data_IF_901972851231
#
_entry.id   IF_901972851231
#
_cell.length_a   1.000
_cell.length_b   1.000
_cell.length_c   1.000
_cell.angle_alpha   90.00
_cell.angle_beta   90.00
_cell.angle_gamma   90.00
#
_symmetry.space_group_name_H-M   'P 1'
#
loop_
_entity.id
_entity.type
_entity.pdbx_description
1 polymer ?
#
# COMPACT_ATOMS: atom_id res chain seq x y z
N UNK A 1 -18.06 9.52 4.14
CA UNK A 1 -18.69 8.71 4.77
C UNK A 1 -19.77 7.79 4.84
N UNK A 2 -19.65 6.41 4.83
CA UNK A 2 -20.53 5.77 4.47
C UNK A 2 -21.54 5.38 5.58
N UNK A 3 -22.45 4.70 5.24
CA UNK A 3 -23.59 4.51 6.22
C UNK A 3 -24.14 2.88 6.08
N UNK A 4 -24.18 2.14 6.85
CA UNK A 4 -25.17 0.68 6.12
C UNK A 4 -25.89 0.41 7.67
N UNK A 5 -27.06 -0.05 7.07
CA UNK A 5 -28.34 -0.36 8.10
C UNK A 5 -28.22 -1.95 8.05
N UNK A 6 -28.69 -2.67 9.27
CA UNK A 6 -28.80 -3.69 8.84
C UNK A 6 -30.06 -4.30 10.20
N UNK A 7 -31.44 -4.86 9.63
CA UNK A 7 -32.19 -5.14 10.54
C UNK A 7 -31.98 -7.08 11.34
N UNK A 8 -32.37 -6.69 12.17
CA UNK A 8 -31.93 -8.25 12.64
C UNK A 8 -33.16 -8.99 13.23
N UNK A 9 -33.74 -10.02 12.93
CA UNK A 9 -35.10 -11.11 13.87
C UNK A 9 -34.58 -11.92 14.80
N UNK A 10 -33.77 -11.60 16.43
CA UNK A 10 -32.83 -12.10 17.00
C UNK A 10 -34.10 -12.41 18.47
N UNK A 11 -33.66 -13.45 18.92
CA UNK A 11 -33.57 -14.15 19.87
C UNK A 11 -33.02 -13.46 21.06
N UNK A 12 -32.98 -13.83 22.43
CA UNK A 12 -31.95 -13.51 23.88
C UNK A 12 -30.78 -14.00 23.64
N UNK A 13 -30.75 -14.77 23.34
CA UNK A 13 -29.02 -15.17 22.64
C UNK A 13 -28.42 -14.02 21.52
N UNK A 14 -29.00 -14.30 20.33
CA UNK A 14 -28.38 -13.32 19.41
C UNK A 14 -28.65 -11.64 19.83
N UNK A 15 -29.81 -11.67 20.64
CA UNK A 15 -29.84 -10.06 21.23
C UNK A 15 -28.55 -9.55 21.99
N UNK A 16 -28.31 -10.47 23.29
CA UNK A 16 -27.20 -10.42 23.80
C UNK A 16 -25.95 -10.19 23.34
N UNK A 17 -25.25 -11.39 22.36
CA UNK A 17 -24.78 -10.91 21.30
C UNK A 17 -24.30 -9.62 20.43
N UNK A 18 -25.72 -9.41 19.44
CA UNK A 18 -25.22 -7.88 18.93
C UNK A 18 -25.24 -6.70 19.85
N UNK A 19 -25.96 -7.06 21.09
CA UNK A 19 -25.75 -6.12 22.49
C UNK A 19 -23.94 -5.92 23.06
N UNK A 20 -23.22 -6.81 22.36
CA UNK A 20 -22.04 -6.99 23.19
C UNK A 20 -20.72 -6.14 22.23
N UNK A 21 -19.98 -5.31 23.02
CA UNK A 21 -18.62 -4.97 21.96
C UNK A 21 -18.35 -5.46 20.81
N UNK A 22 -18.26 -5.48 19.72
CA UNK A 22 -17.33 -5.91 18.54
C UNK A 22 -15.67 -6.13 19.25
N UNK A 23 -15.02 -7.16 18.05
CA UNK A 23 -13.65 -7.55 18.66
C UNK A 23 -12.99 -8.63 17.12
N UNK A 24 -14.30 -8.28 16.00
CA UNK A 24 -13.66 -9.02 14.96
C UNK A 24 -13.04 -8.65 13.88
N UNK A 25 -13.60 -7.56 12.98
CA UNK A 25 -13.12 -6.48 12.29
C UNK A 25 -12.73 -5.54 13.16
N UNK A 26 -13.14 -4.59 13.81
CA UNK A 26 -13.19 -3.87 14.80
C UNK A 26 -12.86 -3.80 16.38
N UNK A 27 -12.05 -3.36 16.82
CA UNK A 27 -12.17 -3.70 18.07
C UNK A 27 -13.41 -1.92 18.83
N UNK A 28 -14.20 -2.43 19.29
CA UNK A 28 -15.19 -1.54 19.98
C UNK A 28 -15.31 -1.51 21.88
N UNK A 29 -15.24 -0.21 21.80
CA UNK A 29 -15.93 0.16 23.62
C UNK A 29 -17.50 0.64 23.50
N UNK A 30 -18.05 0.01 24.32
CA UNK A 30 -19.52 0.54 25.07
C UNK A 30 -19.66 2.30 25.21
N UNK A 31 -19.89 2.82 24.72
CA UNK A 31 -20.42 4.00 24.91
C UNK A 31 -21.98 4.33 25.81
N UNK A 32 -22.45 3.67 25.61
CA UNK A 32 -23.66 3.38 26.18
C UNK A 32 -25.12 3.71 25.54
N UNK A 33 -26.27 3.56 26.19
CA UNK A 33 -27.51 3.97 25.45
C UNK A 33 -27.01 3.20 23.85
N UNK A 34 -26.69 1.76 23.72
CA UNK A 34 -26.34 1.38 22.47
C UNK A 34 -26.04 1.95 21.60
N UNK A 35 -24.60 2.57 22.02
CA UNK A 35 -23.58 3.35 20.91
C UNK A 35 -22.67 2.55 21.40
N UNK A 36 -21.30 2.20 20.41
CA UNK A 36 -20.40 1.60 20.47
C UNK A 36 -19.45 2.45 19.30
N UNK A 37 -17.93 2.85 20.27
CA UNK A 37 -17.08 3.58 19.69
C UNK A 37 -15.96 2.55 19.09
N UNK A 38 -15.09 3.53 18.17
CA UNK A 38 -14.03 2.82 18.10
C UNK A 38 -12.76 2.94 18.55
N UNK A 39 -11.96 1.54 19.12
CA UNK A 39 -10.66 1.50 20.43
C UNK A 39 -9.62 0.86 19.10
N UNK A 40 -9.96 0.21 18.33
CA UNK A 40 -8.71 0.07 17.14
C UNK A 40 -9.73 -0.58 15.61
N UNK A 41 -9.06 -0.41 14.46
CA UNK A 41 -9.97 -0.69 13.37
C UNK A 41 -9.33 0.25 11.78
N UNK A 42 -9.58 0.05 11.09
CA UNK A 42 -9.45 0.50 9.49
C UNK A 42 -9.84 1.65 9.70
N UNK A 43 -10.18 2.49 10.00
CA UNK A 43 -11.41 3.40 9.90
C UNK A 43 -11.29 5.09 10.50
N UNK A 44 -11.07 5.82 10.05
CA UNK A 44 -11.02 7.06 10.65
C UNK A 44 -11.87 7.96 11.54
N UNK A 45 -13.38 7.41 11.16
CA UNK A 45 -14.69 7.91 11.73
C UNK A 45 -15.56 6.54 12.03
N UNK A 46 -15.52 5.75 13.36
CA UNK A 46 -16.67 4.77 13.49
C UNK A 46 -17.53 5.13 14.75
N UNK A 47 -18.91 4.75 13.61
CA UNK A 47 -20.01 4.48 15.31
C UNK A 47 -20.92 3.60 14.83
N UNK A 48 -21.43 2.20 15.86
CA UNK A 48 -22.37 1.69 15.78
C UNK A 48 -23.32 2.19 16.72
N UNK A 49 -23.95 2.71 16.54
CA UNK A 49 -25.99 2.50 17.12
C UNK A 49 -26.74 1.05 16.82
N UNK A 50 -27.54 0.84 17.88
CA UNK A 50 -28.44 -0.33 17.93
C UNK A 50 -30.11 0.29 18.44
N UNK A 51 -30.95 0.30 17.68
CA UNK A 51 -32.21 0.09 18.04
C UNK A 51 -32.68 -0.83 18.59
N UNK A 52 -33.53 -1.43 19.73
CA UNK A 52 -33.86 -2.39 19.89
C UNK A 52 -35.56 -2.04 20.24
N UNK A 53 -36.44 -2.61 19.21
CA UNK A 53 -37.65 -3.31 19.55
C UNK A 53 -38.12 -4.65 19.98
N UNK A 54 -38.59 -4.93 21.43
CA UNK A 54 -38.45 -6.18 22.24
C UNK A 54 -40.10 -6.41 22.06
N UNK A 55 -40.53 -7.74 21.47
CA UNK A 55 -41.48 -8.69 21.52
C UNK A 55 -41.45 -10.01 22.50
N UNK A 56 -42.14 -10.11 23.43
CA UNK A 56 -42.06 -11.27 24.00
C UNK A 56 -41.20 -12.90 23.12
N UNK A 57 -40.64 -13.10 23.20
CA UNK A 57 -39.50 -13.93 22.78
C UNK A 57 -39.20 -13.68 21.02
N UNK A 58 -38.73 -12.56 20.86
CA UNK A 58 -38.71 -11.89 19.48
C UNK A 58 -37.92 -10.25 20.10
N UNK A 59 -36.97 -10.11 19.52
CA UNK A 59 -36.71 -8.68 19.39
C UNK A 59 -36.10 -8.25 18.04
N UNK A 60 -36.50 -7.22 17.56
CA UNK A 60 -36.42 -6.59 16.34
C UNK A 60 -34.89 -5.57 16.13
N UNK A 61 -34.01 -6.17 16.25
CA UNK A 61 -32.68 -5.03 16.45
C UNK A 61 -32.45 -4.24 14.92
N UNK A 62 -32.44 -3.23 15.33
CA UNK A 62 -31.90 -2.44 13.92
C UNK A 62 -30.66 -1.76 14.38
N UNK A 63 -29.65 -2.33 13.48
CA UNK A 63 -27.94 -2.26 14.10
C UNK A 63 -27.57 -0.60 12.92
N UNK A 64 -27.02 0.18 12.98
CA UNK A 64 -26.62 1.07 11.99
C UNK A 64 -25.20 1.39 12.07
N UNK A 65 -24.53 1.57 11.32
CA UNK A 65 -23.19 1.89 11.16
C UNK A 65 -22.98 3.42 10.22
N UNK A 66 -22.29 3.91 10.70
CA UNK A 66 -21.23 5.01 10.23
C UNK A 66 -19.97 5.05 10.61
N UNK A 67 -19.17 4.89 9.25
CA UNK A 67 -17.94 5.09 9.15
C UNK A 67 -17.15 5.50 7.88
N UNK A 68 -15.75 6.04 7.92
CA UNK A 68 -14.88 6.42 7.01
C UNK A 68 -13.78 5.59 7.12
N UNK A 69 -13.45 4.68 6.24
CA UNK A 69 -11.66 4.29 6.13
C UNK A 69 -10.77 5.02 5.91
N UNK A 70 -9.86 4.23 7.01
CA UNK A 70 -8.56 5.17 7.03
C UNK A 70 -7.74 4.88 5.82
N UNK A 71 -8.23 4.51 4.90
CA UNK A 71 -7.37 3.87 3.44
C UNK A 71 -7.60 4.79 2.82
N UNK A 72 -6.51 5.81 2.66
CA UNK A 72 -6.26 6.68 1.25
C UNK A 72 -6.11 5.61 0.25
N UNK A 73 -6.59 6.53 -1.31
CA UNK A 73 -6.53 5.96 -2.67
C UNK A 73 -7.35 4.81 -2.93
N UNK A 74 -6.98 3.51 -2.15
CA UNK A 74 -7.73 2.12 -2.28
C UNK A 74 -8.89 1.97 -1.81
N UNK A 75 -9.45 2.84 -0.76
CA UNK A 75 -10.60 2.61 -0.03
C UNK A 75 -11.80 1.84 -0.66
N UNK A 76 -12.01 2.43 -1.95
CA UNK A 76 -13.00 2.28 -2.57
C UNK A 76 -12.84 0.64 -3.14
N UNK A 77 -11.26 -0.45 -3.21
CA UNK A 77 -11.28 -1.75 -3.02
C UNK A 77 -12.42 -2.33 -1.69
N UNK A 78 -11.93 -1.35 -0.58
CA UNK A 78 -12.48 -2.23 0.39
C UNK A 78 -13.68 -2.26 0.98
N UNK A 79 -14.46 -1.04 0.43
CA UNK A 79 -15.98 -0.99 0.68
C UNK A 79 -17.09 -2.17 0.75
N UNK A 80 -16.79 -3.29 -0.38
CA UNK A 80 -17.53 -4.41 -0.48
C UNK A 80 -17.16 -5.46 0.38
N UNK A 81 -15.64 -5.70 0.68
CA UNK A 81 -15.00 -6.43 1.68
C UNK A 81 -15.59 -5.96 3.23
N UNK A 82 -15.52 -5.07 3.25
CA UNK A 82 -15.40 -4.43 4.75
C UNK A 82 -17.54 -4.64 5.11
N UNK A 83 -18.14 -3.66 4.05
CA UNK A 83 -19.49 -4.18 4.23
C UNK A 83 -20.09 -5.38 4.70
N UNK A 84 -18.74 -6.36 3.40
CA UNK A 84 -19.37 -7.93 4.42
C UNK A 84 -19.17 -8.19 5.18
N UNK A 85 -18.55 -7.65 5.74
CA UNK A 85 -17.63 -8.30 7.52
C UNK A 85 -18.15 -7.59 8.39
N UNK A 86 -18.91 -6.34 8.16
CA UNK A 86 -19.42 -5.57 9.30
C UNK A 86 -20.87 -6.11 9.43
N UNK A 87 -21.41 -6.66 8.57
CA UNK A 87 -22.84 -7.50 8.18
C UNK A 87 -22.84 -8.90 8.55
N UNK A 88 -21.43 -9.47 8.63
CA UNK A 88 -21.50 -11.27 8.97
C UNK A 88 -20.16 -11.05 10.09
N UNK A 89 -21.01 -10.77 11.40
CA UNK A 89 -19.83 -10.79 12.58
C UNK A 89 -19.74 -12.08 12.83
N UNK A 90 -18.47 -12.11 13.32
CA UNK A 90 -17.49 -13.62 13.57
C UNK A 90 -17.72 -13.43 14.92
N UNK A 91 -18.34 -14.89 15.39
CA UNK A 91 -18.51 -14.80 17.15
C UNK A 91 -17.54 -15.29 17.61
N UNK A 92 -16.44 -15.76 16.87
CA UNK A 92 -14.89 -16.43 17.76
C UNK A 92 -14.06 -15.03 17.84
N UNK A 93 -14.51 -14.13 17.67
CA UNK A 93 -13.45 -12.54 17.63
C UNK A 93 -12.94 -12.59 16.37
N UNK A 94 -12.50 -13.17 15.59
CA UNK A 94 -11.50 -13.92 14.72
C UNK A 94 -11.39 -12.69 13.51
N UNK A 95 -10.28 -11.78 13.36
CA UNK A 95 -10.39 -10.74 12.12
C UNK A 95 -10.61 -12.02 10.69
N UNK A 96 -11.20 -10.81 9.40
CA UNK A 96 -11.66 -11.91 8.33
C UNK A 96 -10.10 -11.78 8.03
N UNK A 97 -9.80 -13.58 7.16
CA UNK A 97 -8.84 -13.91 6.25
C UNK A 97 -7.84 -12.93 5.70
N UNK A 98 -8.38 -11.93 5.15
CA UNK A 98 -7.79 -11.02 4.51
C UNK A 98 -7.75 -9.64 5.00
N UNK A 99 -8.15 -9.65 6.69
CA UNK A 99 -7.44 -8.63 8.16
C UNK A 99 -6.44 -9.15 8.17
N UNK A 100 -5.91 -7.81 8.78
CA UNK A 100 -4.20 -8.36 9.49
C UNK A 100 -4.92 -8.56 10.58
N UNK A 101 -3.97 -9.91 11.45
CA UNK A 101 -4.10 -10.54 12.81
C UNK A 101 -4.23 -10.16 13.38
N UNK A 102 -3.70 -9.00 14.23
CA UNK A 102 -3.43 -7.84 15.00
C UNK A 102 -4.03 -6.60 14.88
N UNK A 103 -5.08 -6.16 15.40
CA UNK A 103 -6.20 -4.64 14.95
C UNK A 103 -4.97 -3.34 14.47
N UNK A 104 -5.06 -3.00 13.23
CA UNK A 104 -4.38 -1.61 12.71
C UNK A 104 -5.23 -0.89 13.53
N UNK A 105 -4.27 0.40 14.19
CA UNK A 105 -5.26 1.39 14.19
C UNK A 105 -5.21 2.45 13.39
N UNK A 106 -5.40 3.53 13.38
CA UNK A 106 -6.19 4.42 12.23
C UNK A 106 -4.57 4.64 11.37
N UNK A 107 -3.88 4.76 12.16
CA UNK A 107 -2.40 5.66 11.81
C UNK A 107 -1.93 4.39 11.32
N UNK A 108 -1.41 3.18 11.58
CA UNK A 108 -0.79 2.16 11.05
C UNK A 108 -1.69 1.98 9.84
N UNK A 109 -2.59 2.02 9.67
CA UNK A 109 -3.41 1.47 8.32
C UNK A 109 -3.00 2.48 7.45
N UNK A 110 -3.13 3.61 8.07
CA UNK A 110 -2.85 4.64 6.77
C UNK A 110 -1.64 4.79 6.11
N UNK A 111 -0.13 4.37 7.36
CA UNK A 111 1.26 4.42 6.93
C UNK A 111 1.00 3.27 5.93
N UNK A 112 0.64 2.08 6.29
CA UNK A 112 0.74 0.94 5.54
C UNK A 112 -0.50 0.56 4.75
N UNK A 113 -1.33 1.52 4.21
CA UNK A 113 -1.85 1.64 2.70
C UNK A 113 -0.88 2.64 2.10
N UNK A 114 -0.20 3.40 2.39
CA UNK A 114 0.60 4.44 2.25
C UNK A 114 2.04 3.51 1.15
N UNK A 115 2.40 2.62 2.02
CA UNK A 115 3.26 1.65 1.22
C UNK A 115 3.00 0.46 0.40
N UNK A 116 1.82 0.28 0.14
CA UNK A 116 1.09 -0.69 -0.46
C UNK A 116 1.17 0.66 -1.93
N UNK A 117 0.90 1.61 -1.78
CA UNK A 117 0.87 2.10 -2.89
C UNK A 117 2.21 2.22 -3.77
N UNK A 118 2.75 2.80 -2.94
CA UNK A 118 4.74 2.45 -3.17
C UNK A 118 5.25 1.24 -3.18
N UNK A 119 4.86 0.25 -2.83
CA UNK A 119 5.22 -1.58 -3.46
C UNK A 119 4.38 -1.19 -5.02
N UNK A 120 2.92 -1.13 -4.93
CA UNK A 120 2.96 -0.75 -6.63
C UNK A 120 3.76 -0.40 -7.46
N UNK A 121 3.92 1.13 -7.32
CA UNK A 121 4.70 1.80 -8.01
C UNK A 121 6.17 1.04 -8.11
N UNK A 122 6.97 0.53 -7.32
CA UNK A 122 8.05 -0.02 -7.15
C UNK A 122 8.21 -1.32 -8.21
N UNK A 123 7.26 -1.88 -8.09
CA UNK A 123 7.08 -2.94 -8.74
C UNK A 123 6.84 -2.72 -10.38
N UNK A 124 6.00 -2.13 -10.64
CA UNK A 124 5.44 -1.34 -11.95
C UNK A 124 7.14 -0.65 -12.60
N UNK A 125 8.26 -0.05 -11.44
CA UNK A 125 9.47 0.76 -12.58
C UNK A 125 10.49 -0.42 -12.27
N UNK A 126 10.13 -2.04 -10.83
CA UNK A 126 11.37 -2.61 -11.71
C UNK A 126 11.19 -3.49 -12.94
N UNK A 127 9.59 -3.91 -12.65
CA UNK A 127 9.64 -4.65 -14.34
C UNK A 127 9.16 -4.14 -15.71
N UNK A 128 8.82 -2.64 -15.72
CA UNK A 128 9.31 -2.17 -16.89
C UNK A 128 10.58 -2.39 -18.05
N UNK A 129 11.67 -2.23 -17.50
CA UNK A 129 12.92 -2.69 -18.40
C UNK A 129 12.55 -3.39 -19.03
N UNK A 130 12.44 -4.95 -18.24
CA UNK A 130 12.74 -6.03 -18.24
C UNK A 130 11.60 -6.56 -19.16
N UNK A 131 10.28 -5.67 -19.54
CA UNK A 131 9.38 -6.27 -20.46
C UNK A 131 9.57 -5.22 -21.86
N UNK A 132 10.00 -4.16 -21.69
CA UNK A 132 10.35 -3.39 -22.97
C UNK A 132 11.99 -3.64 -23.58
N UNK A 133 12.74 -4.84 -22.89
CA UNK A 133 13.96 -4.75 -24.13
C UNK A 133 14.45 -5.38 -24.69
N UNK A 134 13.02 -6.05 -25.21
CA UNK A 134 13.15 -6.74 -26.51
C UNK A 134 12.80 -5.12 -27.75
N UNK A 135 12.07 -4.99 -27.58
CA UNK A 135 11.68 -3.40 -28.56
C UNK A 135 12.34 -2.48 -28.13
N UNK A 136 13.51 -2.02 -27.38
CA UNK A 136 14.54 -1.02 -26.86
C UNK A 136 15.84 -1.54 -27.71
N UNK A 137 15.81 -3.16 -27.65
CA UNK A 137 17.26 -3.88 -28.45
C UNK A 137 17.01 -3.52 -30.39
N UNK A 138 15.78 -3.91 -30.24
CA UNK A 138 15.43 -3.63 -32.24
C UNK A 138 15.26 -2.03 -32.55
N UNK A 139 14.44 -1.22 -31.54
CA UNK A 139 15.10 0.13 -32.26
C UNK A 139 16.24 0.56 -31.94
N UNK A 140 17.28 0.69 -30.80
CA UNK A 140 18.35 0.78 -30.78
C UNK A 140 19.52 -0.26 -31.66
N UNK A 141 19.24 -1.20 -32.46
CA UNK A 141 19.90 -2.21 -33.07
C UNK A 141 20.76 -3.07 -32.56
N UNK A 142 20.67 -3.14 -31.58
CA UNK A 142 21.60 -3.80 -30.28
C UNK A 142 22.07 -5.47 -30.33
N UNK A 143 22.90 -5.99 -30.18
CA UNK A 143 23.33 -7.48 -30.60
C UNK A 143 23.01 -7.86 -29.19
N UNK A 144 22.76 -9.43 -29.23
CA UNK A 144 22.51 -10.49 -28.16
C UNK A 144 23.91 -10.11 -26.89
N UNK A 145 25.14 -9.52 -27.11
CA UNK A 145 26.15 -9.73 -26.64
C UNK A 145 26.04 -8.34 -25.24
N UNK A 146 25.57 -7.19 -26.13
CA UNK A 146 25.55 -6.23 -25.57
C UNK A 146 24.38 -5.72 -24.64
N UNK A 147 22.97 -6.81 -25.50
CA UNK A 147 22.15 -6.85 -24.70
C UNK A 147 22.04 -7.60 -22.89
N UNK A 148 23.16 -8.26 -22.87
CA UNK A 148 23.38 -9.05 -21.46
C UNK A 148 24.36 -8.42 -21.12
N UNK A 149 25.21 -7.37 -21.68
CA UNK A 149 26.16 -6.96 -21.12
C UNK A 149 25.70 -5.45 -20.02
N UNK A 150 24.27 -5.21 -20.85
CA UNK A 150 23.73 -3.97 -20.39
C UNK A 150 22.74 -4.43 -19.13
N UNK A 151 21.96 -5.49 -19.20
CA UNK A 151 21.31 -6.44 -18.57
C UNK A 151 22.19 -6.37 -16.75
N UNK A 152 23.65 -6.73 -17.48
CA UNK A 152 24.28 -6.84 -16.20
C UNK A 152 24.88 -5.59 -15.49
N UNK A 153 24.76 -4.57 -16.09
CA UNK A 153 25.26 -2.76 -15.57
C UNK A 153 24.27 -3.07 -14.97
N UNK A 154 22.50 -2.46 -14.96
CA UNK A 154 21.69 -2.51 -14.78
C UNK A 154 21.17 -2.98 -12.90
N UNK A 155 21.87 -4.32 -12.73
CA UNK A 155 22.06 -4.93 -12.08
C UNK A 155 23.01 -4.35 -10.93
N UNK A 156 24.31 -3.75 -10.95
CA UNK A 156 24.68 -3.07 -10.35
C UNK A 156 23.93 -2.14 -9.52
N UNK A 157 23.20 -1.28 -10.18
CA UNK A 157 22.13 -0.56 -9.19
C UNK A 157 21.45 -1.12 -7.98
N UNK A 158 21.39 -2.36 -8.03
CA UNK A 158 20.93 -2.58 -6.77
C UNK A 158 22.01 -2.89 -5.41
N UNK A 159 23.15 -3.11 -6.07
CA UNK A 159 24.41 -2.40 -4.98
C UNK A 159 24.99 -1.32 -4.34
N UNK A 160 24.23 -0.60 -5.39
CA UNK A 160 24.09 0.89 -4.88
C UNK A 160 23.55 1.42 -4.10
N UNK A 161 22.20 0.49 -4.16
CA UNK A 161 21.15 0.67 -2.88
C UNK A 161 21.36 0.34 -1.86
N UNK A 162 22.52 -0.26 -1.49
CA UNK A 162 23.33 -0.33 -0.14
C UNK A 162 23.18 0.68 1.03
N UNK A 163 24.42 1.61 -0.49
CA UNK A 163 24.83 3.37 0.22
C UNK A 163 23.44 3.71 0.66
N UNK A 164 22.07 3.94 -0.39
CA UNK A 164 20.96 5.20 0.48
C UNK A 164 20.58 4.48 1.11
N UNK A 165 20.41 2.86 1.79
CA UNK A 165 19.89 2.24 2.95
C UNK A 165 20.73 3.09 4.26
N UNK A 166 22.37 2.89 4.01
CA UNK A 166 23.16 3.36 5.12
C UNK A 166 22.72 5.35 5.01
N UNK A 167 22.74 5.89 4.24
CA UNK A 167 22.31 7.70 4.21
C UNK A 167 20.75 7.28 4.25
N UNK A 168 19.78 6.69 4.19
CA UNK A 168 18.43 6.66 4.91
C UNK A 168 18.29 6.68 6.52
N UNK A 169 19.54 5.54 6.63
CA UNK A 169 19.45 5.48 8.58
C UNK A 169 19.97 6.83 9.20
N UNK A 170 21.03 7.76 8.31
CA UNK A 170 21.35 9.11 8.59
C UNK A 170 20.60 10.43 8.76
N UNK A 171 20.05 10.33 7.54
CA UNK A 171 19.18 11.87 6.94
C UNK A 171 17.77 11.10 7.02
N UNK A 172 17.05 10.46 7.43
CA UNK A 172 15.85 10.17 7.50
C UNK A 172 15.46 9.47 6.38
N UNK A 173 14.26 8.74 6.80
CA UNK A 173 13.92 7.45 6.28
C UNK A 173 12.66 8.19 4.78
N UNK A 174 11.73 9.02 5.58
CA UNK A 174 11.03 9.52 4.84
C UNK A 174 11.74 10.40 3.85
N UNK A 175 12.69 10.66 3.73
CA UNK A 175 13.06 11.73 2.93
C UNK A 175 13.66 10.79 1.99
N UNK A 176 14.61 10.08 2.33
CA UNK A 176 15.32 9.55 1.38
C UNK A 176 14.11 8.44 0.39
N UNK A 177 12.96 8.09 0.96
CA UNK A 177 12.23 7.49 0.54
C UNK A 177 11.64 8.64 -0.50
N UNK A 178 10.93 9.78 -0.07
CA UNK A 178 10.70 10.75 -1.58
C UNK A 178 11.51 10.98 -2.68
N UNK A 179 13.24 10.95 -2.14
CA UNK A 179 14.05 11.71 -3.39
C UNK A 179 14.29 9.90 -4.16
N UNK A 180 14.27 8.88 -3.76
CA UNK A 180 14.43 7.79 -4.49
C UNK A 180 12.77 7.25 -5.13
N UNK A 181 11.73 7.55 -4.69
CA UNK A 181 10.78 7.99 -5.49
C UNK A 181 11.14 8.98 -7.16
N UNK A 182 11.24 10.05 -6.54
CA UNK A 182 11.32 11.19 -7.10
C UNK A 182 12.54 10.90 -8.37
N UNK A 183 13.31 10.38 -8.12
CA UNK A 183 14.99 10.02 -9.00
C UNK A 183 14.14 8.98 -9.96
N UNK A 184 12.95 7.92 -9.34
CA UNK A 184 12.71 6.63 -10.06
C UNK A 184 11.74 6.75 -10.94
N UNK A 185 11.06 7.84 -10.91
CA UNK A 185 9.77 8.49 -11.89
C UNK A 185 11.03 9.30 -13.02
N UNK A 186 11.55 10.52 -12.83
CA UNK A 186 12.27 11.51 -13.28
C UNK A 186 13.48 10.64 -14.49
N UNK A 187 13.99 9.79 -13.81
CA UNK A 187 14.77 8.42 -14.75
C UNK A 187 14.61 7.85 -15.48
N UNK A 188 13.00 7.14 -15.15
CA UNK A 188 12.47 6.57 -15.86
C UNK A 188 11.86 7.45 -17.19
N UNK A 189 11.44 8.37 -17.23
CA UNK A 189 11.15 9.46 -18.14
C UNK A 189 12.13 9.93 -19.07
N UNK A 190 13.24 9.99 -18.40
CA UNK A 190 14.86 10.26 -18.99
C UNK A 190 14.90 9.06 -20.03
N UNK A 191 14.47 7.83 -19.04
CA UNK A 191 14.67 6.81 -20.51
C UNK A 191 14.23 6.25 -21.37
N UNK A 192 12.83 7.15 -21.44
CA UNK A 192 11.87 7.16 -22.43
C UNK A 192 12.36 7.81 -24.07
N UNK A 193 12.69 9.08 -22.62
CA UNK A 193 13.37 10.14 -23.97
C UNK A 193 15.18 10.17 -24.47
N UNK A 194 15.80 9.06 -24.20
CA UNK A 194 16.81 8.25 -24.34
C UNK A 194 17.16 8.19 -26.35
N UNK A 195 18.03 8.87 -26.64
CA UNK A 195 18.79 9.06 -27.90
C UNK A 195 19.24 7.82 -28.51
N UNK A 196 20.07 6.70 -27.20
CA UNK A 196 21.22 5.97 -27.03
C UNK A 196 20.62 4.72 -26.10
N UNK A 197 21.37 3.88 -26.76
CA UNK A 197 21.18 2.40 -25.71
C UNK A 197 22.24 2.92 -24.38
N UNK A 198 23.19 3.97 -24.52
CA UNK A 198 23.88 3.92 -23.40
C UNK A 198 23.46 4.79 -22.23
N UNK A 199 22.75 5.70 -22.84
CA UNK A 199 22.10 6.80 -21.80
C UNK A 199 20.93 6.03 -21.48
N UNK A 200 19.78 5.23 -22.01
CA UNK A 200 19.05 4.39 -21.81
C UNK A 200 19.50 3.66 -20.21
N UNK A 201 20.41 2.97 -20.72
CA UNK A 201 21.04 1.88 -19.32
C UNK A 201 21.71 2.58 -18.62
N UNK A 202 22.08 3.69 -18.50
CA UNK A 202 22.24 4.74 -17.69
C UNK A 202 21.20 5.15 -16.36
N UNK A 203 20.17 5.75 -17.42
CA UNK A 203 19.07 5.92 -16.49
C UNK A 203 18.30 4.68 -16.23
N UNK A 204 18.46 3.49 -16.86
CA UNK A 204 17.91 2.30 -15.76
C UNK A 204 18.78 1.93 -14.72
N UNK A 205 20.22 2.43 -14.77
CA UNK A 205 20.94 2.02 -13.00
C UNK A 205 20.35 3.18 -11.99
N UNK A 206 19.89 4.24 -12.27
CA UNK A 206 19.35 5.06 -11.62
C UNK A 206 18.33 4.59 -10.94
N UNK A 207 17.34 4.06 -12.04
CA UNK A 207 15.48 3.65 -11.66
C UNK A 207 15.81 2.21 -10.78
N UNK A 208 17.39 1.49 -11.10
CA UNK A 208 17.28 0.30 -10.33
C UNK A 208 18.00 -0.02 -9.07
N UNK A 209 18.66 1.07 -8.98
CA UNK A 209 19.04 1.89 -7.58
C UNK A 209 18.14 2.42 -6.88
N UNK A 210 17.57 3.24 -7.19
CA UNK A 210 16.28 3.84 -6.84
C UNK A 210 15.14 2.86 -6.18
N UNK A 211 14.97 1.73 -7.04
CA UNK A 211 13.88 0.71 -6.68
C UNK A 211 14.20 0.13 -5.70
N UNK A 212 15.57 -0.30 -5.53
CA UNK A 212 16.12 -1.54 -4.62
C UNK A 212 16.31 -0.29 -3.26
N UNK A 213 16.25 0.75 -3.06
CA UNK A 213 16.38 1.47 -2.48
C UNK A 213 14.67 1.70 -1.74
N UNK A 214 13.98 1.54 -2.02
CA UNK A 214 12.01 1.48 -1.99
C UNK A 214 11.87 0.48 -1.31
N UNK A 215 12.52 -0.43 -1.49
CA UNK A 215 12.36 -1.83 -1.15
C UNK A 215 12.83 -1.95 0.24
N UNK A 216 14.00 -1.64 0.40
CA UNK A 216 14.59 -1.48 1.36
C UNK A 216 13.78 -0.98 2.52
N UNK A 217 13.58 0.29 2.35
CA UNK A 217 12.59 1.39 3.66
C UNK A 217 11.54 0.90 3.45
N UNK A 218 10.75 0.32 2.66
CA UNK A 218 9.15 -0.08 2.87
C UNK A 218 9.07 -1.26 3.68
N UNK A 219 10.25 -2.44 3.59
CA UNK A 219 10.30 -3.39 4.67
C UNK A 219 10.39 -2.90 6.01
N UNK A 220 11.47 -1.99 6.46
CA UNK A 220 11.93 -1.43 7.18
C UNK A 220 10.90 -0.49 7.65
N UNK A 221 9.99 0.21 7.25
CA UNK A 221 8.71 0.78 8.12
C UNK A 221 7.80 -0.05 7.85
N UNK A 222 7.45 -0.85 7.37
CA UNK A 222 6.24 -2.41 7.93
C UNK A 222 6.90 -2.77 8.89
N UNK A 223 7.74 -3.60 8.84
CA UNK A 223 8.46 -3.29 10.71
C UNK A 223 8.48 -3.12 11.71
N UNK A 224 8.55 -1.47 11.67
CA UNK A 224 8.34 -0.74 12.81
C UNK A 224 6.94 -0.10 13.23
N UNK A 225 5.81 0.07 12.42
CA UNK A 225 4.57 0.20 12.29
C UNK A 225 3.76 -0.56 12.47
N UNK A 226 3.64 -1.73 11.92
CA UNK A 226 2.96 -3.00 12.17
C UNK A 226 3.23 -3.70 13.59
N UNK A 227 2.00 -4.08 14.38
CA UNK A 227 2.27 -5.14 15.52
C UNK A 227 2.97 -5.89 15.35
N UNK A 228 3.56 -6.89 16.14
CA UNK A 228 4.10 -7.82 15.82
C UNK A 228 3.25 -9.32 15.60
N UNK A 229 2.51 -9.26 15.42
CA UNK A 229 1.30 -10.83 15.02
C UNK A 229 1.36 -10.29 13.27
N UNK A 230 1.32 -9.27 12.99
CA UNK A 230 0.76 -8.48 11.88
C UNK A 230 1.87 -8.07 10.69
N UNK A 231 3.08 -8.41 11.40
CA UNK A 231 4.44 -8.06 10.25
C UNK A 231 4.62 -9.35 9.30
N UNK A 232 4.44 -10.19 9.60
CA UNK A 232 4.17 -11.47 8.22
C UNK A 232 3.26 -11.57 7.45
N UNK A 233 2.17 -10.87 7.67
CA UNK A 233 0.76 -10.72 6.61
C UNK A 233 1.20 -8.97 6.28
N UNK A 234 1.62 -8.25 6.87
CA UNK A 234 2.19 -6.85 6.02
C UNK A 234 2.85 -7.14 4.99
N UNK A 235 4.30 -8.15 5.23
CA UNK A 235 5.14 -8.28 4.48
C UNK A 235 4.59 -8.91 2.88
N UNK A 236 3.84 -9.65 3.44
CA UNK A 236 2.99 -10.84 2.34
C UNK A 236 2.33 -9.64 1.21
N UNK A 237 1.57 -8.84 2.31
CA UNK A 237 0.87 -7.71 1.39
C UNK A 237 1.29 -6.58 0.61
N UNK A 238 2.66 -6.52 1.09
CA UNK A 238 3.39 -5.28 0.72
C UNK A 238 3.82 -6.19 -0.92
N UNK A 239 4.57 -7.18 -0.49
CA UNK A 239 4.80 -7.89 -1.79
C UNK A 239 3.77 -8.52 -3.32
N UNK A 240 2.57 -8.68 -2.66
CA UNK A 240 1.74 -8.76 -3.33
C UNK A 240 0.95 -7.35 -4.28
N UNK A 241 1.19 -6.24 -3.89
CA UNK A 241 0.84 -4.72 -3.74
C UNK A 241 2.15 -4.67 -5.40
N UNK A 242 3.47 -5.17 -5.39
CA UNK A 242 5.15 -5.01 -5.90
C UNK A 242 4.48 -6.14 -6.99
N UNK A 243 3.55 -7.16 -6.95
CA UNK A 243 3.46 -8.27 -7.94
C UNK A 243 2.14 -7.47 -8.91
N UNK A 244 1.41 -6.39 -8.05
CA UNK A 244 0.03 -6.48 -8.71
C UNK A 244 0.92 -5.13 -10.01
N UNK A 245 1.79 -4.25 -9.27
CA UNK A 245 2.72 -3.06 -10.48
C UNK A 245 3.24 -3.45 -10.98
N UNK A 246 3.83 -5.00 -11.37
CA UNK A 246 4.35 -5.66 -12.27
C UNK A 246 3.59 -6.02 -13.39
N UNK A 247 2.16 -6.69 -12.90
CA UNK A 247 0.99 -7.35 -13.63
C UNK A 247 0.30 -5.79 -14.86
N UNK A 248 0.73 -4.89 -13.80
CA UNK A 248 0.17 -3.43 -14.73
C UNK A 248 1.13 -3.40 -15.74
N UNK A 249 2.40 -4.02 -15.94
CA UNK A 249 3.16 -3.28 -16.96
C UNK A 249 2.92 -4.40 -17.74
N UNK A 250 2.39 -5.60 -17.78
CA UNK A 250 2.06 -6.93 -18.39
C UNK A 250 1.14 -5.92 -19.21
N UNK A 251 -0.05 -5.45 -18.67
CA UNK A 251 -1.05 -4.59 -19.83
C UNK A 251 -0.91 -3.48 -19.95
N UNK A 252 -0.32 -3.11 -19.92
CA UNK A 252 0.70 -1.89 -21.41
C UNK A 252 1.38 -2.14 -22.00
N UNK A 253 1.78 -3.55 -22.20
CA UNK A 253 2.15 -4.27 -23.61
C UNK A 253 1.66 -4.13 -24.78
N UNK A 254 0.21 -4.23 -25.13
CA UNK A 254 -0.16 -3.92 -26.10
C UNK A 254 0.15 -2.41 -26.90
N UNK A 255 0.40 -1.62 -25.91
CA UNK A 255 1.11 -0.12 -26.32
C UNK A 255 2.38 0.00 -26.67
N UNK A 256 3.20 -0.86 -26.66
CA UNK A 256 4.40 -1.19 -27.39
C UNK A 256 4.68 -1.43 -28.24
N UNK A 257 3.19 -2.70 -28.74
CA UNK A 257 3.00 -3.07 -30.07
C UNK A 257 2.32 -1.82 -31.87
N UNK A 258 2.24 -1.03 -30.83
CA UNK A 258 1.54 0.36 -31.91
C UNK A 258 2.79 0.44 -33.02
N UNK A 259 3.53 0.90 -32.30
CA UNK A 259 4.54 1.60 -33.36
C UNK A 259 5.97 1.69 -32.92
N UNK A 260 6.96 0.90 -33.52
CA UNK A 260 8.55 1.42 -33.01
C UNK A 260 8.89 1.49 -31.82
N UNK A 261 8.87 3.08 -31.85
CA UNK A 261 9.14 3.97 -30.58
C UNK A 261 7.78 3.61 -29.44
N UNK A 262 6.60 3.02 -29.48
CA UNK A 262 5.19 3.22 -28.36
C UNK A 262 5.86 2.91 -27.20
N UNK A 263 6.14 1.51 -27.20
CA UNK A 263 7.22 1.29 -25.92
C UNK A 263 7.80 2.32 -25.59
N UNK A 264 8.18 3.71 -25.68
CA UNK A 264 9.03 4.38 -24.71
C UNK A 264 7.92 4.88 -23.71
N UNK A 265 6.04 5.01 -24.24
CA UNK A 265 5.38 5.94 -23.23
C UNK A 265 4.77 4.60 -22.01
N UNK A 266 5.58 3.13 -21.99
CA UNK A 266 4.99 2.38 -20.60
C UNK A 266 6.33 3.36 -19.74
N UNK A 267 7.31 3.96 -19.65
CA UNK A 267 8.07 4.89 -19.14
C UNK A 267 7.96 5.99 -18.50
N UNK A 268 6.00 6.60 -19.35
CA UNK A 268 5.88 7.86 -18.42
C UNK A 268 4.90 7.44 -17.82
N UNK A 269 4.05 6.01 -17.34
CA UNK A 269 3.27 6.02 -16.63
C UNK A 269 3.70 6.09 -15.08
N UNK A 270 4.85 5.78 -14.65
CA UNK A 270 4.76 6.39 -13.21
C UNK A 270 4.68 7.76 -13.16
N UNK A 271 4.66 9.09 -13.78
CA UNK A 271 4.08 10.03 -13.83
C UNK A 271 2.86 10.72 -13.43
N UNK A 272 1.58 9.49 -13.58
CA UNK A 272 0.72 9.87 -13.57
C UNK A 272 0.65 8.98 -11.99
N UNK A 273 1.31 8.87 -11.03
CA UNK A 273 1.27 8.38 -9.88
C UNK A 273 1.97 9.45 -8.99
N UNK A 274 2.45 10.63 -9.51
CA UNK A 274 3.23 11.58 -8.52
C UNK A 274 1.61 12.13 -7.93
N UNK A 275 0.85 12.71 -7.98
CA UNK A 275 -0.17 13.16 -7.21
C UNK A 275 -0.23 12.45 -6.12
N UNK A 276 -0.35 10.96 -6.50
CA UNK A 276 -0.81 9.98 -4.91
C UNK A 276 0.28 9.81 -4.29
N UNK A 277 1.36 9.65 -5.09
CA UNK A 277 2.77 9.62 -4.48
C UNK A 277 3.44 11.20 -3.24
N UNK A 278 2.94 12.43 -3.99
CA UNK A 278 2.84 13.09 -2.75
C UNK A 278 1.93 13.56 -1.70
N UNK A 279 1.06 12.91 -1.76
CA UNK A 279 0.08 12.65 -0.60
C UNK A 279 0.23 11.80 0.19
N UNK A 280 1.02 10.36 -0.26
CA UNK A 280 1.65 9.67 0.20
C UNK A 280 2.73 9.75 1.25
N UNK A 281 3.84 10.62 1.00
CA UNK A 281 5.26 11.26 1.46
C UNK A 281 4.72 12.36 2.73
N UNK A 282 3.54 12.85 2.07
CA UNK A 282 2.72 13.99 3.02
C UNK A 282 2.49 13.05 4.87
N UNK A 283 1.77 12.10 4.22
CA UNK A 283 1.04 10.88 5.57
C UNK A 283 2.12 10.05 6.14
N UNK A 284 3.05 9.75 5.76
CA UNK A 284 4.32 8.92 6.70
C UNK A 284 5.23 10.13 7.89
N UNK A 285 5.55 9.43 8.75
CA UNK A 285 5.94 10.26 9.88
C UNK A 285 7.57 10.01 9.61
N UNK A 286 8.03 11.14 10.25
CA UNK A 286 9.73 10.75 10.55
C UNK A 286 9.73 9.63 10.93
N UNK A 287 10.86 9.03 11.12
CA UNK A 287 11.35 7.98 11.80
C UNK A 287 11.34 7.99 13.23
N UNK A 288 10.72 7.48 14.07
CA UNK A 288 10.80 7.41 15.38
C UNK A 288 12.11 7.59 15.83
N UNK A 289 13.58 6.90 15.45
CA UNK A 289 14.44 7.44 16.22
C UNK A 289 15.27 8.47 15.90
N UNK A 290 14.98 9.36 14.98
CA UNK A 290 15.05 10.75 14.85
C UNK A 290 14.25 11.61 15.93
N UNK A 291 13.24 11.21 16.13
CA UNK A 291 12.27 12.10 17.06
C UNK A 291 13.09 11.64 18.55
N UNK A 292 13.23 10.76 18.94
CA UNK A 292 14.34 10.14 20.19
C UNK A 292 15.22 11.24 20.40
N UNK A 293 16.04 11.35 19.07
CA UNK A 293 17.32 11.78 19.33
C UNK A 293 17.84 13.47 19.21
N UNK A 294 16.75 14.22 18.81
CA UNK A 294 16.05 15.27 19.03
C UNK A 294 15.74 15.59 20.47
N UNK A 295 14.88 14.95 21.27
CA UNK A 295 13.69 14.97 22.15
C UNK A 295 15.04 14.31 23.39
N UNK A 296 16.49 14.27 23.10
CA UNK A 296 17.26 14.02 24.17
C UNK A 296 18.12 14.90 24.04
N UNK A 297 18.69 16.17 23.30
CA UNK A 297 19.27 17.26 22.23
C UNK A 297 18.53 18.39 22.99
N UNK A 298 17.45 18.15 23.50
CA UNK A 298 16.62 19.63 23.89
C UNK A 298 16.19 19.65 25.21
#
# INVERSE_FOLDING_TARGET
MAHLEITHDLDDEGLKRVSSPRADLVRETDAGNGEFALIDGPFTLYKRTLTIVSEPGRHLVKEQFEYELSIPWFGFLFRLPIRHALRNRRDDGTAPFWAPPDHLGQRATTIFATLCAIALLSGFLSNAPSETHTYAADEFKVDQLSQGLLGALIRIGTLLAIGFAVLADRHGRRRILGWAMGFGIAFSCMAALSPSIQIFAACLVVVRTSNATLGVIMVVFALEELPAGSRAWGLSVLGLSAALGAGLVVWTQPVAGFAEWSWRLIFFIPVLMVPLIFGAIRQLPESRKIGRAVSRNA
#
